data_IF_677309033816
#
_entry.id   IF_677309033816
#
_cell.length_a   1.000
_cell.length_b   1.000
_cell.length_c   1.000
_cell.angle_alpha   90.00
_cell.angle_beta   90.00
_cell.angle_gamma   90.00
#
_symmetry.space_group_name_H-M   'P 1'
#
loop_
_entity.id
_entity.type
_entity.pdbx_description
1 polymer ?
#
# COMPACT_ATOMS: atom_id res chain seq x y z
N UNK A 1 22.07 44.73 -8.06
CA UNK A 1 20.83 44.06 -9.33
C UNK A 1 21.23 42.80 -9.01
N UNK A 2 21.01 41.85 -8.41
CA UNK A 2 20.93 40.44 -7.82
C UNK A 2 19.66 39.35 -8.50
N UNK A 3 19.85 39.19 -9.48
CA UNK A 3 18.98 38.43 -10.43
C UNK A 3 18.35 36.95 -10.09
N UNK A 4 17.33 37.00 -9.70
CA UNK A 4 16.23 36.00 -9.01
C UNK A 4 16.37 34.96 -10.27
N UNK A 5 17.00 33.98 -9.82
CA UNK A 5 16.96 32.90 -11.01
C UNK A 5 15.76 32.14 -10.21
N UNK A 6 14.30 32.31 -11.16
CA UNK A 6 12.88 31.60 -10.87
C UNK A 6 13.33 29.89 -11.20
N UNK A 7 13.89 29.32 -9.90
CA UNK A 7 13.76 27.73 -10.00
C UNK A 7 12.38 27.13 -11.00
N UNK A 8 12.45 27.01 -12.03
CA UNK A 8 11.27 26.55 -12.66
C UNK A 8 11.71 25.34 -13.34
N UNK A 9 11.60 24.22 -12.52
CA UNK A 9 11.60 22.84 -12.59
C UNK A 9 11.19 22.72 -13.99
N UNK A 10 12.63 22.69 -14.98
CA UNK A 10 12.21 21.83 -16.45
C UNK A 10 10.97 20.56 -16.32
N UNK A 11 9.95 20.84 -16.79
CA UNK A 11 9.33 20.08 -17.49
C UNK A 11 9.87 18.88 -18.66
N UNK A 12 11.17 18.15 -17.91
CA UNK A 12 11.03 17.02 -18.73
C UNK A 12 10.77 16.33 -18.91
N UNK A 13 10.20 15.89 -20.65
CA UNK A 13 9.78 15.55 -21.64
C UNK A 13 9.89 14.33 -21.19
N UNK A 14 9.54 13.61 -19.92
CA UNK A 14 10.00 12.08 -19.93
C UNK A 14 8.95 11.38 -20.54
N UNK A 15 8.98 10.44 -22.02
CA UNK A 15 8.49 9.61 -22.54
C UNK A 15 7.45 9.39 -21.62
N UNK A 16 6.11 9.76 -22.29
CA UNK A 16 5.42 8.98 -20.94
C UNK A 16 5.10 7.28 -21.19
N UNK A 17 6.21 6.77 -20.43
CA UNK A 17 5.77 5.19 -20.69
C UNK A 17 4.46 4.91 -20.08
N UNK A 18 3.34 3.83 -20.61
CA UNK A 18 2.24 3.69 -19.97
C UNK A 18 1.86 3.54 -18.54
N UNK A 19 2.17 4.32 -17.73
CA UNK A 19 2.04 3.53 -16.39
C UNK A 19 0.76 2.98 -16.05
N UNK A 20 0.15 1.81 -15.82
CA UNK A 20 -1.20 1.34 -15.43
C UNK A 20 -0.85 0.66 -14.20
N UNK A 21 -1.84 0.97 -13.09
CA UNK A 21 -2.06 0.57 -12.11
C UNK A 21 -3.14 -0.19 -11.96
N UNK A 22 -3.00 -1.48 -11.07
CA UNK A 22 -4.60 -2.20 -10.52
C UNK A 22 -4.60 -2.40 -9.37
N UNK A 23 -5.82 -2.23 -8.41
CA UNK A 23 -6.41 -1.73 -7.49
C UNK A 23 -7.46 -2.99 -7.09
N UNK A 24 -7.66 -3.89 -6.59
CA UNK A 24 -8.95 -4.77 -6.18
C UNK A 24 -8.66 -4.90 -4.74
N UNK A 25 -10.20 -4.69 -4.22
CA UNK A 25 -10.39 -4.61 -2.33
C UNK A 25 -11.51 -5.49 -2.23
N UNK A 26 -11.73 -6.70 -2.13
CA UNK A 26 -12.73 -7.35 -1.18
C UNK A 26 -13.29 -7.60 -0.14
N UNK A 27 -14.36 -6.97 -0.02
CA UNK A 27 -14.24 -6.63 1.76
C UNK A 27 -15.96 -7.09 2.05
N UNK A 28 -16.16 -8.66 3.21
CA UNK A 28 -17.13 -8.83 3.40
C UNK A 28 -17.01 -8.26 4.92
N UNK A 29 -18.40 -7.76 5.37
CA UNK A 29 -18.83 -7.28 6.96
C UNK A 29 -20.18 -7.97 7.20
N UNK A 30 -20.21 -7.56 8.48
CA UNK A 30 -21.61 -7.99 9.55
C UNK A 30 -21.46 -6.75 9.99
N UNK A 31 -22.61 -5.59 9.86
CA UNK A 31 -23.23 -4.47 10.73
C UNK A 31 -22.34 -4.82 12.80
N UNK A 32 -21.83 -4.10 12.96
CA UNK A 32 -21.66 -4.30 14.61
C UNK A 32 -20.86 -5.42 14.97
N UNK A 33 -20.34 -6.38 14.32
CA UNK A 33 -19.68 -7.52 14.66
C UNK A 33 -18.21 -7.76 14.16
N UNK A 34 -18.21 -7.86 12.77
CA UNK A 34 -17.00 -7.98 12.38
C UNK A 34 -16.93 -7.40 10.52
N UNK A 35 -15.53 -7.17 10.19
CA UNK A 35 -15.12 -6.82 8.81
C UNK A 35 -14.01 -7.44 8.28
N UNK A 36 -13.92 -8.27 7.74
CA UNK A 36 -12.62 -8.42 7.13
C UNK A 36 -12.43 -8.44 5.52
N UNK A 37 -11.29 -7.99 5.17
CA UNK A 37 -10.94 -7.49 3.78
C UNK A 37 -9.66 -7.90 3.17
N UNK A 38 -9.66 -8.36 1.56
CA UNK A 38 -8.19 -8.62 1.00
C UNK A 38 -8.03 -7.83 -0.15
N UNK A 39 -6.90 -6.82 0.09
CA UNK A 39 -6.96 -6.38 -1.08
C UNK A 39 -5.66 -6.44 -2.00
N UNK A 40 -5.51 -6.18 -2.81
CA UNK A 40 -4.63 -6.41 -4.06
C UNK A 40 -4.28 -4.94 -4.91
N UNK A 41 -3.17 -5.10 -4.81
CA UNK A 41 -2.64 -4.07 -5.74
C UNK A 41 -1.51 -4.07 -6.88
N UNK A 42 -1.32 -3.48 -7.77
CA UNK A 42 0.00 -3.92 -8.85
C UNK A 42 -0.19 -3.01 -9.72
N UNK A 43 1.65 -2.70 -9.69
CA UNK A 43 2.42 -1.43 -10.94
C UNK A 43 2.97 -2.12 -12.06
N UNK A 44 2.60 -1.82 -12.96
CA UNK A 44 3.19 -2.26 -14.04
C UNK A 44 4.69 -1.74 -14.40
N UNK A 45 4.69 -0.40 -13.52
CA UNK A 45 6.31 -0.24 -13.53
C UNK A 45 6.54 0.32 -12.14
N UNK A 46 7.40 0.77 -11.36
CA UNK A 46 7.69 1.73 -10.47
C UNK A 46 8.34 2.96 -10.72
N UNK A 47 8.08 4.30 -10.01
CA UNK A 47 8.78 5.73 -10.56
C UNK A 47 10.11 5.80 -10.57
N UNK A 48 10.98 4.62 -9.97
CA UNK A 48 12.68 4.70 -9.61
C UNK A 48 12.47 3.39 -10.69
N UNK A 49 11.88 2.73 -10.82
CA UNK A 49 12.72 1.90 -12.05
C UNK A 49 12.83 0.41 -11.88
N UNK A 50 12.60 0.42 -10.32
CA UNK A 50 13.32 -0.89 -9.39
C UNK A 50 12.07 -2.24 -9.94
N UNK A 51 12.22 -3.74 -9.93
CA UNK A 51 11.43 -4.46 -9.39
C UNK A 51 11.03 -4.59 -8.04
N UNK A 52 10.28 -4.49 -7.53
CA UNK A 52 9.52 -4.90 -5.82
C UNK A 52 8.87 -6.76 -6.04
N UNK A 53 8.83 -7.27 -4.85
CA UNK A 53 8.69 -8.86 -5.17
C UNK A 53 9.09 -9.65 -5.80
N UNK A 54 10.27 -9.32 -6.91
CA UNK A 54 11.27 -10.03 -7.57
C UNK A 54 11.73 -11.33 -6.99
N UNK A 55 12.48 -11.35 -5.15
CA UNK A 55 13.08 -12.06 -5.14
C UNK A 55 11.87 -13.27 -3.94
N UNK A 56 11.95 -14.59 -4.24
CA UNK A 56 11.12 -15.03 -3.06
C UNK A 56 11.96 -15.53 -1.58
N UNK A 57 12.60 -14.33 -1.64
CA UNK A 57 13.79 -14.71 0.00
C UNK A 57 13.39 -13.54 0.87
N UNK A 58 12.34 -12.27 0.26
CA UNK A 58 11.85 -11.19 1.03
C UNK A 58 11.01 -10.99 1.09
N UNK A 59 9.87 -12.48 0.33
CA UNK A 59 8.33 -12.60 0.75
C UNK A 59 7.90 -13.03 2.57
N UNK A 60 6.95 -11.73 3.02
CA UNK A 60 6.35 -12.10 3.92
C UNK A 60 5.56 -13.34 3.64
N UNK A 61 4.66 -13.89 5.08
CA UNK A 61 4.42 -15.24 5.11
C UNK A 61 2.85 -15.25 4.19
N UNK A 62 2.17 -14.27 4.09
CA UNK A 62 1.03 -14.24 3.18
C UNK A 62 1.62 -14.49 1.40
N UNK A 63 2.69 -13.69 1.16
CA UNK A 63 3.33 -13.26 -0.27
C UNK A 63 3.52 -15.05 -0.36
N UNK A 64 4.09 -15.62 0.62
CA UNK A 64 5.02 -17.02 0.54
C UNK A 64 3.97 -17.45 -0.18
N UNK A 65 3.12 -17.66 0.82
CA UNK A 65 2.24 -18.60 0.06
C UNK A 65 0.93 -18.40 -0.70
N UNK A 66 1.13 -17.39 -1.34
CA UNK A 66 0.74 -16.77 -2.36
C UNK A 66 1.63 -17.58 -3.65
N UNK A 67 2.79 -17.15 -4.04
CA UNK A 67 4.12 -17.38 -4.75
C UNK A 67 3.50 -19.01 -4.38
N UNK A 68 3.31 -20.05 -3.22
CA UNK A 68 3.71 -21.46 -3.71
C UNK A 68 1.95 -21.62 -4.35
N UNK A 69 1.48 -20.94 -4.70
CA UNK A 69 -0.01 -21.39 -5.06
C UNK A 69 -0.04 -20.63 -6.56
N UNK A 70 1.13 -20.81 -7.47
CA UNK A 70 1.61 -20.16 -8.75
C UNK A 70 1.13 -18.50 -9.13
N UNK A 71 0.61 -17.90 -7.51
CA UNK A 71 0.88 -16.23 -8.25
C UNK A 71 1.89 -15.64 -8.32
N UNK A 72 1.81 -14.64 -9.60
CA UNK A 72 3.06 -13.98 -9.80
C UNK A 72 2.53 -12.34 -9.15
N UNK A 73 3.53 -12.74 -8.32
CA UNK A 73 3.84 -11.27 -7.22
C UNK A 73 4.59 -10.14 -7.58
N UNK A 74 5.10 -10.11 -8.75
CA UNK A 74 6.37 -9.12 -9.27
C UNK A 74 5.49 -7.69 -9.61
N UNK A 75 6.15 -6.74 -8.69
CA UNK A 75 5.20 -5.34 -8.58
C UNK A 75 4.15 -5.36 -8.41
N UNK A 76 3.45 -6.08 -7.18
CA UNK A 76 2.27 -6.29 -6.61
C UNK A 76 2.27 -6.91 -4.90
N UNK A 77 1.44 -5.72 -4.50
CA UNK A 77 1.54 -5.93 -2.38
C UNK A 77 0.23 -6.53 -2.56
N UNK A 78 -0.55 -7.31 -1.64
CA UNK A 78 -0.94 -8.03 -1.01
C UNK A 78 -1.20 -7.30 0.68
N UNK A 79 -2.97 -7.48 1.08
CA UNK A 79 -2.95 -7.56 2.29
C UNK A 79 -4.55 -7.99 2.77
N UNK A 80 -4.08 -8.38 3.93
CA UNK A 80 -5.43 -8.93 4.66
C UNK A 80 -6.16 -7.47 5.76
N UNK A 81 -7.25 -7.20 5.88
CA UNK A 81 -7.47 -6.28 6.95
C UNK A 81 -9.04 -6.67 7.57
N UNK A 82 -9.28 -6.43 8.63
CA UNK A 82 -10.23 -6.83 9.26
C UNK A 82 -10.37 -5.80 10.49
N UNK A 83 -12.16 -5.82 10.89
CA UNK A 83 -12.38 -5.04 12.26
C UNK A 83 -12.71 -5.66 12.87
N UNK A 84 -13.17 -6.21 14.07
CA UNK A 84 -13.64 -7.06 15.39
C UNK A 84 -14.17 -5.91 16.52
N UNK A 85 -15.68 -5.88 16.25
CA UNK A 85 -16.45 -5.15 17.59
C UNK A 85 -16.23 -6.08 19.00
N UNK A 86 -15.84 -5.85 20.01
CA UNK A 86 -15.44 -6.58 20.98
C UNK A 86 -16.94 -5.99 21.92
N UNK A 87 -16.97 -4.68 21.69
CA UNK A 87 -18.08 -4.08 22.42
C UNK A 87 -19.28 -3.31 21.26
N UNK A 88 -20.58 -2.58 21.69
CA UNK A 88 -20.66 -1.15 21.12
C UNK A 88 -19.89 -0.50 20.92
N UNK A 89 -18.88 0.04 21.83
CA UNK A 89 -17.90 1.13 22.12
C UNK A 89 -16.99 0.92 21.93
N UNK A 90 -16.38 -0.10 21.88
CA UNK A 90 -14.71 -0.88 21.29
C UNK A 90 -14.36 -1.11 20.24
N UNK A 91 -13.81 -1.12 19.20
CA UNK A 91 -13.16 -2.20 18.08
C UNK A 91 -11.77 -1.78 17.88
N UNK A 92 -11.60 -3.44 17.50
CA UNK A 92 -10.36 -3.63 17.22
C UNK A 92 -10.00 -3.69 15.51
N UNK A 93 -9.39 -3.23 14.90
CA UNK A 93 -8.40 -2.85 13.60
C UNK A 93 -7.09 -4.14 13.22
N UNK A 94 -7.14 -4.46 12.64
CA UNK A 94 -5.67 -5.21 12.27
C UNK A 94 -5.48 -5.00 10.59
N UNK A 95 -4.47 -4.79 10.17
CA UNK A 95 -3.90 -4.99 8.77
C UNK A 95 -2.53 -5.53 9.23
N UNK A 96 -2.77 -6.99 8.32
CA UNK A 96 -1.43 -8.08 7.87
C UNK A 96 -1.28 -7.77 6.30
N UNK A 97 0.26 -7.16 5.83
CA UNK A 97 1.32 -7.82 4.20
C UNK A 97 1.40 -6.83 4.02
N UNK A 98 1.88 -6.39 2.60
CA UNK A 98 2.72 -5.60 2.17
C UNK A 98 1.44 -4.26 1.28
N UNK A 99 2.49 -3.20 0.94
CA UNK A 99 1.70 -1.59 0.79
C UNK A 99 2.64 -1.19 0.33
N UNK A 100 2.36 -0.76 -1.06
CA UNK A 100 3.20 -0.04 -2.45
C UNK A 100 3.73 1.26 -1.93
N UNK A 101 3.47 1.91 -0.68
CA UNK A 101 3.93 3.07 -0.57
C UNK A 101 3.36 4.23 -1.47
N UNK A 102 4.17 5.46 -1.49
CA UNK A 102 3.82 6.62 -2.61
C UNK A 102 4.24 7.97 -1.70
N UNK A 103 3.48 8.84 -2.69
CA UNK A 103 3.66 10.04 -2.38
C UNK A 103 2.38 10.44 -1.03
N UNK A 104 3.11 10.90 0.53
CA UNK A 104 2.37 11.19 1.45
C UNK A 104 2.05 12.31 1.66
N UNK A 105 0.81 13.27 1.73
CA UNK A 105 1.28 14.71 1.83
C UNK A 105 0.04 14.50 3.27
N UNK A 106 0.87 15.79 3.69
CA UNK A 106 0.41 15.57 4.99
C UNK A 106 0.63 17.93 5.48
N UNK A 107 0.11 18.54 5.53
CA UNK A 107 -0.29 20.37 5.64
C UNK A 107 0.77 20.60 4.33
N UNK A 108 0.16 20.47 3.50
CA UNK A 108 1.01 20.46 2.36
C UNK A 108 2.29 20.19 1.57
N UNK A 109 2.99 19.80 2.89
CA UNK A 109 4.24 18.69 2.13
C UNK A 109 3.87 17.52 1.73
N UNK A 110 4.59 16.81 0.32
CA UNK A 110 4.22 16.07 0.28
C UNK A 110 5.96 14.77 0.25
N UNK A 111 6.00 14.08 0.87
CA UNK A 111 7.30 13.21 1.17
C UNK A 111 6.51 11.42 0.45
N UNK A 112 7.73 11.58 -0.62
CA UNK A 112 7.77 9.75 -0.99
C UNK A 112 8.63 8.83 0.06
N UNK A 113 7.07 7.73 0.20
CA UNK A 113 7.40 6.96 1.47
C UNK A 113 7.77 5.47 0.63
N UNK A 114 8.24 5.29 1.17
CA UNK A 114 8.36 3.30 0.54
C UNK A 114 7.46 2.59 0.29
N UNK A 115 7.54 1.73 0.11
CA UNK A 115 6.59 0.44 0.47
C UNK A 115 7.10 -0.51 1.33
N UNK A 116 6.29 -0.69 1.92
CA UNK A 116 6.52 -1.64 2.90
C UNK A 116 5.88 -3.14 2.83
N UNK A 117 7.35 -4.06 3.10
CA UNK A 117 7.22 -5.35 2.17
C UNK A 117 6.53 -6.09 3.75
N UNK A 118 6.36 -6.06 4.98
CA UNK A 118 5.69 -7.11 5.93
C UNK A 118 5.19 -5.67 6.77
N UNK A 119 4.34 -5.51 6.87
CA UNK A 119 3.29 -4.21 7.68
C UNK A 119 2.34 -5.43 8.16
N UNK A 120 3.13 -5.18 9.89
CA UNK A 120 1.45 -5.89 11.39
C UNK A 120 1.36 -4.48 11.64
N UNK A 121 -0.49 -4.04 11.68
CA UNK A 121 -1.07 -3.19 12.44
C UNK A 121 -1.72 -3.49 13.50
N UNK A 122 -1.81 -2.88 14.09
CA UNK A 122 -3.29 -3.40 15.23
C UNK A 122 -3.73 -1.52 15.89
N UNK A 123 -5.17 -1.35 16.17
CA UNK A 123 -5.66 -0.61 16.12
C UNK A 123 -6.53 -0.87 17.23
N UNK A 124 -6.96 -0.37 18.40
CA UNK A 124 -7.71 -0.55 19.62
C UNK A 124 -8.26 0.98 19.70
N UNK A 125 -9.84 1.05 19.29
CA UNK A 125 -10.22 2.01 19.60
C UNK A 125 -11.57 1.99 20.41
N UNK A 126 -11.43 3.18 21.59
CA UNK A 126 -12.94 2.76 22.31
C UNK A 126 -13.59 4.22 22.46
N UNK A 127 -14.71 4.24 22.09
CA UNK A 127 -15.56 5.51 22.80
C UNK A 127 -15.82 5.36 24.03
N UNK A 128 -15.60 6.49 24.71
CA UNK A 128 -16.29 6.63 25.88
C UNK A 128 -17.37 7.92 26.10
#
# INVERSE_FOLDING_TARGET
LIDSNTDSIGAFNVDAVDYYYRYFALNISKASKFSFGFIFDYTSKTKTGDNFNDFSEEDNWLESFLRRNDFNLLNSWYGVQGSYYLNTSTLINFFYGSIQGGLKCDTGVCVYVPGIDDALTFTLTTNF
#
